data_IF_201575879493
#
_entry.id   IF_201575879493
#
_cell.length_a   1.000
_cell.length_b   1.000
_cell.length_c   1.000
_cell.angle_alpha   90.00
_cell.angle_beta   90.00
_cell.angle_gamma   90.00
#
_symmetry.space_group_name_H-M   'P 1'
#
loop_
_entity.id
_entity.type
_entity.pdbx_description
1 polymer ?
#
# COMPACT_ATOMS: atom_id res chain seq x y z
N UNK A 1 54.62 9.82 -6.58
CA UNK A 1 53.46 9.36 -6.03
C UNK A 1 51.96 9.75 -6.51
N UNK A 2 51.87 11.27 -7.60
CA UNK A 2 51.18 11.14 -8.10
C UNK A 2 50.43 11.07 -9.41
N UNK A 3 51.29 9.95 -9.95
CA UNK A 3 50.74 9.12 -11.03
C UNK A 3 50.16 8.13 -10.91
N UNK A 4 50.17 7.27 -9.51
CA UNK A 4 49.66 6.16 -9.00
C UNK A 4 48.26 6.58 -9.00
N UNK A 5 48.17 7.82 -8.21
CA UNK A 5 46.54 8.47 -7.65
C UNK A 5 45.93 8.87 -8.84
N UNK A 6 46.36 8.98 -9.75
CA UNK A 6 45.53 9.68 -11.00
C UNK A 6 45.61 8.04 -11.92
N UNK A 7 46.03 7.02 -11.44
CA UNK A 7 45.49 5.73 -11.66
C UNK A 7 44.29 4.90 -11.53
N UNK A 8 44.53 5.34 -9.85
CA UNK A 8 43.70 4.79 -8.81
C UNK A 8 42.49 5.62 -8.91
N UNK A 9 42.49 6.36 -9.49
CA UNK A 9 41.23 7.41 -9.55
C UNK A 9 40.60 7.30 -10.87
N UNK A 10 41.47 6.85 -12.01
CA UNK A 10 40.76 6.50 -12.93
C UNK A 10 39.90 5.25 -12.95
N UNK A 11 40.75 4.31 -12.86
CA UNK A 11 40.27 2.60 -12.75
C UNK A 11 39.34 2.57 -11.48
N UNK A 12 38.87 3.47 -10.71
CA UNK A 12 37.62 3.43 -9.81
C UNK A 12 36.46 4.40 -11.07
N UNK A 13 36.68 5.08 -11.50
CA UNK A 13 36.08 5.72 -12.44
C UNK A 13 35.27 4.57 -13.48
N UNK A 14 35.75 3.86 -13.98
CA UNK A 14 35.79 3.13 -14.96
C UNK A 14 35.37 1.35 -14.56
N UNK A 15 35.31 1.32 -13.14
CA UNK A 15 34.91 0.48 -12.60
C UNK A 15 33.22 0.31 -12.21
N UNK A 16 33.06 1.70 -12.02
CA UNK A 16 31.85 2.60 -11.64
C UNK A 16 31.07 2.72 -12.93
N UNK A 17 30.69 1.85 -13.43
CA UNK A 17 29.87 2.02 -14.45
C UNK A 17 28.30 2.46 -13.81
N UNK A 18 27.18 3.70 -14.45
CA UNK A 18 26.12 3.98 -14.27
C UNK A 18 25.07 3.14 -14.17
N UNK A 19 24.50 3.05 -13.03
CA UNK A 19 23.26 1.36 -13.75
C UNK A 19 22.54 2.45 -14.64
N UNK A 20 22.40 1.49 -15.75
CA UNK A 20 21.48 2.26 -17.05
C UNK A 20 20.20 2.41 -16.31
N UNK A 21 20.18 3.23 -16.14
CA UNK A 21 17.81 3.68 -16.13
C UNK A 21 17.07 2.86 -16.86
N UNK A 22 17.13 1.34 -16.40
CA UNK A 22 15.79 0.86 -16.85
C UNK A 22 14.30 1.69 -17.06
N UNK A 23 13.90 2.26 -18.39
CA UNK A 23 12.89 2.72 -18.58
C UNK A 23 11.64 1.96 -18.34
N UNK A 24 11.29 1.73 -17.11
CA UNK A 24 10.69 0.32 -16.13
C UNK A 24 9.32 1.28 -15.96
N UNK A 25 8.10 0.92 -16.34
CA UNK A 25 6.94 1.41 -16.35
C UNK A 25 5.70 0.18 -15.43
N UNK A 26 5.22 1.12 -14.63
CA UNK A 26 4.19 0.00 -13.93
C UNK A 26 2.63 -0.24 -14.71
N UNK A 27 2.52 -1.33 -14.95
CA UNK A 27 1.64 -2.20 -15.86
C UNK A 27 0.28 -2.28 -15.01
N UNK A 28 0.47 -2.88 -13.72
CA UNK A 28 -1.07 -3.22 -13.02
C UNK A 28 -0.39 -3.27 -11.58
N UNK A 29 -1.86 -3.19 -10.83
CA UNK A 29 -1.37 -3.06 -9.40
C UNK A 29 -2.48 -4.16 -8.63
N UNK A 30 -2.21 -5.10 -8.12
CA UNK A 30 -3.34 -6.16 -7.98
C UNK A 30 -2.69 -5.84 -6.19
N UNK A 31 -4.01 -5.65 -5.56
CA UNK A 31 -4.43 -5.63 -3.83
C UNK A 31 -4.90 -6.90 -3.48
N UNK A 32 -4.50 -7.14 -2.47
CA UNK A 32 -5.56 -8.30 -1.41
C UNK A 32 -5.71 -7.34 -0.22
N UNK A 33 -6.71 -7.11 -0.14
CA UNK A 33 -7.40 -6.48 1.22
C UNK A 33 -8.44 -7.64 2.34
N UNK A 34 -8.03 -7.23 3.60
CA UNK A 34 -8.89 -7.70 4.62
C UNK A 34 -9.89 -6.55 4.77
N UNK A 35 -10.92 -7.16 4.72
CA UNK A 35 -11.97 -6.07 5.70
C UNK A 35 -11.58 -5.55 6.85
N UNK A 36 -11.85 -4.27 6.76
CA UNK A 36 -11.75 -3.09 7.72
C UNK A 36 -12.10 -3.75 9.26
N UNK A 37 -11.85 -2.77 9.88
CA UNK A 37 -12.73 -3.50 11.26
C UNK A 37 -13.89 -3.50 11.65
N UNK A 38 -14.82 -4.41 12.04
CA UNK A 38 -15.94 -5.16 12.23
C UNK A 38 -16.21 -5.64 13.15
N UNK A 39 -17.53 -5.37 14.06
CA UNK A 39 -18.22 -6.16 14.99
C UNK A 39 -17.57 -7.85 15.16
N UNK A 40 -17.05 -8.59 16.34
CA UNK A 40 -17.33 -9.81 16.35
C UNK A 40 -18.25 -10.57 15.55
N UNK A 41 -18.41 -11.40 14.97
CA UNK A 41 -19.35 -12.45 14.48
C UNK A 41 -20.58 -13.39 15.19
N UNK A 42 -20.22 -13.59 16.13
CA UNK A 42 -20.61 -13.86 17.61
C UNK A 42 -20.58 -13.57 18.74
N UNK A 43 -21.06 -13.04 19.92
CA UNK A 43 -20.50 -13.27 21.05
C UNK A 43 -20.71 -14.96 21.33
N UNK A 44 -20.14 -15.18 22.49
CA UNK A 44 -19.47 -16.11 22.98
C UNK A 44 -20.39 -16.45 24.68
N UNK A 45 -20.95 -17.31 24.88
CA UNK A 45 -21.83 -17.46 26.28
C UNK A 45 -22.00 -16.58 27.10
N UNK A 46 -20.86 -16.44 27.72
CA UNK A 46 -20.21 -15.86 28.97
C UNK A 46 -19.71 -14.35 28.24
N UNK A 47 -19.71 -13.56 27.08
CA UNK A 47 -19.50 -12.65 26.92
C UNK A 47 -19.79 -11.24 27.97
N UNK A 48 -19.27 -10.38 28.29
CA UNK A 48 -19.55 -9.70 29.22
C UNK A 48 -20.43 -8.09 28.30
N UNK A 49 -20.00 -8.26 27.23
CA UNK A 49 -20.94 -6.99 25.87
C UNK A 49 -21.90 -7.83 25.43
N UNK A 50 -23.44 -7.13 25.63
CA UNK A 50 -24.07 -7.37 24.84
C UNK A 50 -23.98 -7.21 23.68
N UNK A 51 -24.78 -7.61 22.29
CA UNK A 51 -24.96 -7.12 20.90
C UNK A 51 -25.38 -5.57 20.95
N UNK A 52 -25.85 -5.26 21.44
CA UNK A 52 -26.17 -3.61 21.55
C UNK A 52 -24.79 -2.62 22.02
N UNK A 53 -23.87 -3.28 22.26
CA UNK A 53 -22.73 -2.62 22.07
C UNK A 53 -22.19 -2.76 20.57
N UNK A 54 -22.89 -2.98 19.80
CA UNK A 54 -22.08 -2.79 18.15
C UNK A 54 -23.62 -2.47 17.26
N UNK A 55 -23.45 -0.90 17.66
CA UNK A 55 -24.78 -0.40 16.65
C UNK A 55 -25.05 -0.51 15.16
N UNK A 56 -23.83 -1.40 14.62
CA UNK A 56 -24.04 -1.41 13.15
C UNK A 56 -24.27 -3.46 12.99
N UNK A 57 -24.71 -3.88 14.34
CA UNK A 57 -24.95 -5.35 14.10
C UNK A 57 -23.60 -6.05 13.91
N UNK A 58 -23.57 -7.58 14.29
CA UNK A 58 -22.47 -8.42 15.05
C UNK A 58 -22.52 -8.77 13.56
N UNK A 59 -21.01 -8.94 13.32
CA UNK A 59 -20.34 -9.02 11.71
C UNK A 59 -19.87 -7.86 10.82
N UNK A 60 -20.82 -6.50 10.98
CA UNK A 60 -20.94 -5.68 10.39
C UNK A 60 -19.55 -4.88 10.48
N UNK A 61 -18.65 -4.12 9.33
CA UNK A 61 -18.24 -3.28 9.28
C UNK A 61 -18.29 -1.91 10.81
N UNK A 62 -17.58 -1.27 11.41
CA UNK A 62 -17.58 -0.78 11.87
C UNK A 62 -17.95 0.92 11.26
N UNK A 63 -18.01 2.47 11.88
CA UNK A 63 -17.97 3.55 11.12
C UNK A 63 -16.33 3.31 11.69
N UNK A 64 -15.51 2.99 12.52
CA UNK A 64 -14.13 2.99 12.10
C UNK A 64 -13.60 2.49 11.18
N UNK A 65 -14.07 0.80 11.11
CA UNK A 65 -13.99 -0.05 9.46
C UNK A 65 -13.82 0.66 8.55
N UNK A 66 -15.21 1.32 8.68
CA UNK A 66 -15.23 2.34 6.41
C UNK A 66 -14.63 2.88 6.71
N UNK A 67 -14.25 4.11 7.78
CA UNK A 67 -13.16 5.09 7.82
C UNK A 67 -11.39 4.37 7.59
N UNK A 68 -10.95 3.75 7.97
CA UNK A 68 -10.05 3.03 8.32
C UNK A 68 -9.66 2.56 6.02
N UNK A 69 -10.59 1.81 6.10
CA UNK A 69 -10.40 1.32 4.16
C UNK A 69 -11.13 2.87 3.36
N UNK A 70 -11.73 3.64 4.07
CA UNK A 70 -11.70 4.94 3.04
C UNK A 70 -10.32 5.74 2.78
N UNK A 71 -9.78 5.15 4.33
CA UNK A 71 -8.02 6.08 4.40
C UNK A 71 -7.29 5.60 3.49
N UNK A 72 -7.18 4.06 3.27
CA UNK A 72 -6.30 3.15 2.44
C UNK A 72 -6.75 3.68 1.02
N UNK A 73 -8.37 3.77 0.57
CA UNK A 73 -8.20 4.70 -0.86
C UNK A 73 -7.85 5.46 -1.10
N UNK A 74 -7.61 6.38 -0.21
CA UNK A 74 -7.16 7.91 -0.53
C UNK A 74 -5.47 7.90 -0.33
N UNK A 75 -5.27 6.59 0.34
CA UNK A 75 -3.56 6.66 -0.07
C UNK A 75 -3.27 5.88 -1.42
N UNK A 76 -4.01 4.97 -1.58
CA UNK A 76 -3.60 4.01 -2.87
C UNK A 76 -3.74 5.07 -4.09
N UNK A 77 -4.65 5.95 -4.09
CA UNK A 77 -5.02 7.34 -5.10
C UNK A 77 -4.06 7.69 -5.10
N UNK A 78 -3.37 8.76 -4.06
CA UNK A 78 -2.51 9.48 -3.99
C UNK A 78 -1.16 8.66 -4.53
N UNK A 79 -0.91 7.35 -4.48
CA UNK A 79 0.21 6.78 -4.54
C UNK A 79 0.42 6.37 -6.00
N UNK A 80 -0.42 6.46 -6.62
CA UNK A 80 -0.64 5.63 -7.91
C UNK A 80 -0.96 6.65 -8.70
N UNK A 81 -1.05 8.39 -8.12
CA UNK A 81 -1.76 9.48 -9.19
C UNK A 81 -1.46 9.60 -10.64
N UNK A 82 0.02 8.87 -10.87
CA UNK A 82 0.70 9.22 -12.42
C UNK A 82 -0.24 7.96 -12.93
N UNK A 83 -0.78 7.03 -12.59
CA UNK A 83 -0.90 5.74 -13.28
C UNK A 83 -2.55 5.28 -13.60
N UNK A 84 -2.99 6.30 -12.40
CA UNK A 84 -4.86 6.53 -12.62
C UNK A 84 -5.39 7.20 -12.63
N UNK A 85 -6.54 7.04 -13.81
CA UNK A 85 -7.29 8.61 -13.67
C UNK A 85 -8.44 8.72 -13.44
N UNK A 86 -9.58 9.15 -13.29
CA UNK A 86 -11.27 8.98 -13.31
C UNK A 86 -11.67 8.17 -13.79
N UNK A 87 -11.28 7.56 -15.12
CA UNK A 87 -12.16 6.86 -15.53
C UNK A 87 -12.23 4.84 -14.62
N UNK A 88 -13.99 5.43 -14.71
CA UNK A 88 -14.00 4.09 -13.79
C UNK A 88 -13.72 2.70 -14.61
N UNK A 89 -13.34 2.37 -15.49
CA UNK A 89 -13.08 1.50 -16.16
C UNK A 89 -11.71 1.09 -15.79
N UNK A 90 -11.08 1.51 -14.85
CA UNK A 90 -9.25 1.45 -14.68
C UNK A 90 -9.28 0.96 -13.39
N UNK A 91 -10.25 0.29 -13.00
CA UNK A 91 -10.20 0.03 -11.37
C UNK A 91 -11.54 -1.14 -11.20
N UNK A 92 -10.60 -2.08 -11.50
CA UNK A 92 -11.97 -3.59 -10.92
C UNK A 92 -12.08 -4.14 -10.26
N UNK A 93 -13.08 -4.26 -9.45
CA UNK A 93 -13.10 -4.82 -8.13
C UNK A 93 -13.87 -6.40 -8.05
#
# INVERSE_FOLDING_TARGET
MIFWLLLIIGVSSALCQPVKEENTTLLLVQTLSRHGDRAPSRLYSTDPNSAAHWPEGLGKITLLGRKQQYAVGKFLRSMYKDFVTSNPNEVSS
#
